data_IF_281437745816
#
_entry.id   IF_281437745816
#
_cell.length_a   1.000
_cell.length_b   1.000
_cell.length_c   1.000
_cell.angle_alpha   90.00
_cell.angle_beta   90.00
_cell.angle_gamma   90.00
#
_symmetry.space_group_name_H-M   'P 1'
#
loop_
_entity.id
_entity.type
_entity.pdbx_description
1 polymer ?
#
# COMPACT_ATOMS: atom_id res chain seq x y z
N UNK A 1 11.35 2.72 -1.63
CA UNK A 1 11.30 0.98 -1.90
C UNK A 1 10.01 0.76 -2.52
N UNK A 2 8.77 1.55 -2.26
CA UNK A 2 7.41 0.72 -2.36
C UNK A 2 6.66 1.33 -3.47
N UNK A 3 7.36 1.97 -4.62
CA UNK A 3 6.99 2.76 -5.83
C UNK A 3 7.43 1.68 -7.09
N UNK A 4 7.85 0.95 -7.00
CA UNK A 4 8.06 -0.15 -8.00
C UNK A 4 6.93 -0.88 -8.43
N UNK A 5 6.02 -0.79 -7.55
CA UNK A 5 4.58 -2.23 -7.77
C UNK A 5 3.35 -1.24 -8.60
N UNK A 6 3.70 -0.74 -9.10
CA UNK A 6 2.29 0.37 -10.05
C UNK A 6 1.61 -0.39 -11.80
N UNK A 7 2.37 -1.11 -12.35
CA UNK A 7 2.04 -1.66 -13.86
C UNK A 7 2.02 -2.72 -14.26
N UNK A 8 0.99 -3.76 -14.02
CA UNK A 8 0.32 -4.97 -14.78
C UNK A 8 -0.77 -4.45 -15.54
N UNK A 9 -0.92 -4.50 -16.70
CA UNK A 9 -2.19 -4.78 -17.19
C UNK A 9 -2.14 -6.23 -17.92
N UNK A 10 -3.42 -6.78 -17.36
CA UNK A 10 -4.07 -7.93 -18.27
C UNK A 10 -5.40 -6.90 -19.02
N UNK A 11 -5.53 -6.83 -19.99
CA UNK A 11 -6.50 -6.12 -20.78
C UNK A 11 -6.81 -7.73 -21.34
N UNK A 12 -8.18 -8.10 -20.80
CA UNK A 12 -9.00 -9.11 -21.68
C UNK A 12 -9.78 -8.20 -22.51
N UNK A 13 -9.79 -8.61 -23.95
CA UNK A 13 -10.83 -8.02 -25.18
C UNK A 13 -12.32 -8.24 -24.69
N UNK A 14 -13.05 -7.61 -24.32
CA UNK A 14 -14.28 -7.32 -24.33
C UNK A 14 -14.55 -7.65 -25.43
N UNK A 15 -15.56 -9.02 -25.43
CA UNK A 15 -16.55 -9.54 -26.68
C UNK A 15 -17.06 -9.06 -27.39
N UNK A 16 -17.00 -8.05 -28.23
CA UNK A 16 -18.24 -7.40 -29.07
C UNK A 16 -19.10 -8.46 -29.83
N UNK A 17 -20.07 -8.86 -29.01
CA UNK A 17 -21.12 -9.45 -29.92
C UNK A 17 -21.25 -8.92 -31.29
N UNK A 18 -21.03 -9.11 -32.18
CA UNK A 18 -21.34 -8.54 -33.31
C UNK A 18 -22.07 -9.52 -34.17
N UNK A 19 -23.65 -9.47 -34.31
CA UNK A 19 -24.57 -10.30 -34.75
C UNK A 19 -24.55 -9.97 -36.60
N UNK A 20 -23.87 -11.06 -37.37
CA UNK A 20 -24.58 -11.44 -38.83
C UNK A 20 -24.03 -10.36 -39.51
N UNK A 21 -22.82 -10.69 -40.93
CA UNK A 21 -23.53 -11.06 -41.71
C UNK A 21 -21.68 -11.61 -42.85
N UNK A 22 -22.22 -12.90 -43.25
CA UNK A 22 -21.29 -13.15 -44.46
C UNK A 22 -20.26 -12.40 -45.20
N UNK A 23 -18.65 -12.26 -44.91
CA UNK A 23 -18.21 -11.95 -46.21
C UNK A 23 -16.78 -12.78 -45.95
N UNK A 24 -16.05 -13.48 -47.33
CA UNK A 24 -15.06 -14.59 -47.34
C UNK A 24 -13.89 -13.80 -46.48
N UNK A 25 -13.26 -14.96 -45.50
CA UNK A 25 -12.28 -14.93 -44.82
C UNK A 25 -10.65 -14.35 -45.52
N UNK A 26 -10.44 -13.46 -45.85
CA UNK A 26 -9.17 -12.63 -45.72
C UNK A 26 -8.49 -12.97 -44.65
N UNK A 27 -7.93 -14.14 -44.52
CA UNK A 27 -6.91 -14.53 -43.04
C UNK A 27 -5.73 -13.74 -43.45
N UNK A 28 -5.83 -12.56 -42.96
CA UNK A 28 -4.89 -11.70 -42.34
C UNK A 28 -4.60 -12.38 -41.01
N UNK A 29 -3.00 -12.81 -41.06
CA UNK A 29 -2.36 -13.47 -40.39
C UNK A 29 -1.45 -11.98 -39.15
N UNK A 30 -2.30 -11.59 -38.66
CA UNK A 30 -1.82 -10.48 -37.60
C UNK A 30 -0.86 -10.71 -36.71
N UNK A 31 0.27 -10.90 -36.99
CA UNK A 31 1.02 -11.44 -35.81
C UNK A 31 0.21 -10.94 -34.22
N UNK A 32 0.32 -11.85 -33.67
CA UNK A 32 -0.46 -11.20 -32.15
C UNK A 32 0.80 -10.40 -31.79
N UNK A 33 0.09 -9.02 -31.54
CA UNK A 33 0.66 -8.22 -30.81
C UNK A 33 1.95 -8.56 -29.48
N UNK A 34 2.97 -8.11 -29.84
CA UNK A 34 3.95 -8.84 -28.99
C UNK A 34 3.98 -8.01 -27.75
N UNK A 35 3.96 -8.61 -26.51
CA UNK A 35 3.89 -7.25 -25.28
C UNK A 35 5.25 -7.26 -25.30
N UNK A 36 5.63 -5.93 -25.23
CA UNK A 36 6.93 -5.69 -24.97
C UNK A 36 6.28 -5.14 -23.12
N UNK A 37 7.95 -5.72 -22.67
CA UNK A 37 8.28 -5.43 -21.34
C UNK A 37 9.04 -3.94 -21.37
N UNK A 38 8.21 -2.98 -20.73
CA UNK A 38 9.11 -2.09 -20.22
C UNK A 38 9.51 -1.93 -18.49
N UNK A 39 10.63 -1.71 -18.60
CA UNK A 39 11.15 -1.61 -17.14
C UNK A 39 11.40 -0.34 -16.82
N UNK A 40 11.07 0.03 -15.32
CA UNK A 40 11.26 0.81 -14.49
C UNK A 40 12.99 1.64 -14.32
N UNK A 41 13.21 2.80 -14.57
CA UNK A 41 14.48 3.10 -14.39
C UNK A 41 13.99 4.03 -13.26
N UNK A 42 15.44 3.98 -12.14
CA UNK A 42 15.10 5.20 -10.93
C UNK A 42 16.45 5.69 -11.33
N UNK A 43 16.57 6.60 -11.20
CA UNK A 43 17.73 7.86 -11.27
C UNK A 43 18.10 8.38 -9.85
N UNK A 44 17.44 8.46 -8.57
CA UNK A 44 17.87 9.08 -7.32
C UNK A 44 19.18 8.18 -6.77
N UNK A 45 19.75 9.63 -5.70
CA UNK A 45 20.94 8.72 -5.26
C UNK A 45 20.30 8.24 -3.73
N UNK A 46 20.66 7.45 -2.86
CA UNK A 46 20.67 7.13 -1.69
C UNK A 46 21.44 8.62 -0.76
N UNK A 47 22.69 9.28 -1.40
CA UNK A 47 22.84 10.49 -0.80
C UNK A 47 21.96 11.36 -0.64
N UNK A 48 21.92 11.92 -2.25
CA UNK A 48 20.54 13.00 -1.87
C UNK A 48 19.31 12.56 -1.10
N UNK A 49 18.78 11.60 -1.30
CA UNK A 49 17.17 11.30 -0.86
C UNK A 49 17.98 11.93 1.09
N UNK A 50 18.74 10.84 1.44
CA UNK A 50 19.41 11.26 2.93
C UNK A 50 19.40 12.61 3.06
N UNK A 51 20.52 13.54 2.45
CA UNK A 51 20.15 14.90 2.71
C UNK A 51 18.39 15.62 2.99
N UNK A 52 18.00 15.03 1.71
CA UNK A 52 16.23 15.52 1.77
C UNK A 52 15.44 15.38 3.11
N UNK A 53 15.79 13.56 3.73
CA UNK A 53 15.42 12.92 4.94
C UNK A 53 15.49 14.19 6.22
N UNK A 54 17.03 14.55 6.26
CA UNK A 54 17.84 14.87 7.60
C UNK A 54 17.16 15.88 7.64
N UNK A 55 16.73 16.95 6.16
CA UNK A 55 16.55 18.84 6.37
C UNK A 55 14.69 17.86 6.73
N UNK A 56 13.95 17.55 5.90
CA UNK A 56 12.77 17.05 7.12
C UNK A 56 12.62 16.64 8.06
N UNK A 57 13.38 15.76 8.67
CA UNK A 57 13.34 15.67 9.44
C UNK A 57 13.31 17.01 10.89
N UNK A 58 14.31 17.49 10.45
CA UNK A 58 15.22 18.52 11.37
C UNK A 58 13.71 19.56 11.20
N UNK A 59 13.07 20.21 10.17
CA UNK A 59 12.07 20.90 10.17
C UNK A 59 10.94 20.43 10.55
N UNK A 60 10.35 18.93 10.93
CA UNK A 60 9.51 18.27 11.35
C UNK A 60 9.67 18.26 13.59
N UNK A 61 10.83 18.24 13.66
CA UNK A 61 10.78 18.05 15.08
C UNK A 61 10.57 20.09 15.68
N UNK A 62 10.87 20.58 14.63
CA UNK A 62 11.07 22.19 15.09
C UNK A 62 9.63 22.55 14.97
N UNK A 63 9.19 22.30 13.99
CA UNK A 63 7.31 22.40 13.82
C UNK A 63 6.53 21.89 14.49
N UNK A 64 6.74 21.50 15.68
CA UNK A 64 6.22 20.10 15.94
C UNK A 64 4.89 19.55 15.38
N UNK A 65 5.51 18.87 14.37
CA UNK A 65 4.85 18.29 13.57
C UNK A 65 4.04 18.92 12.02
N UNK A 66 3.94 20.16 12.47
CA UNK A 66 3.47 20.62 11.52
C UNK A 66 3.89 21.03 10.10
N UNK A 67 4.89 20.93 9.72
CA UNK A 67 5.72 20.89 8.40
C UNK A 67 6.21 19.00 7.78
N UNK A 68 5.41 18.86 8.69
CA UNK A 68 4.96 16.94 8.50
C UNK A 68 4.65 16.88 6.90
N UNK A 69 3.16 17.67 6.19
CA UNK A 69 2.78 17.66 4.83
C UNK A 69 3.33 18.08 3.70
N UNK A 70 4.73 19.02 4.01
CA UNK A 70 5.65 19.22 3.05
C UNK A 70 7.21 18.13 2.84
N UNK A 71 7.19 17.86 4.05
CA UNK A 71 8.13 16.98 4.18
C UNK A 71 7.50 15.33 3.31
N UNK A 72 6.37 15.03 3.74
CA UNK A 72 5.40 14.08 2.90
C UNK A 72 5.35 14.26 1.38
N UNK A 73 4.96 15.45 1.30
CA UNK A 73 4.84 16.07 -0.75
C UNK A 73 6.41 15.95 -1.11
N UNK A 74 7.58 16.69 -0.74
CA UNK A 74 8.97 16.55 -1.18
C UNK A 74 9.48 15.65 -1.41
N UNK A 75 9.24 14.12 -0.43
CA UNK A 75 9.41 12.74 -0.35
C UNK A 75 9.05 12.07 -1.66
N UNK A 76 7.50 12.26 -1.93
CA UNK A 76 7.05 11.58 -3.16
C UNK A 76 7.04 12.32 -4.20
N UNK A 77 7.42 13.74 -4.41
CA UNK A 77 7.89 14.39 -5.75
C UNK A 77 9.20 13.69 -5.86
N UNK A 78 10.11 13.95 -4.95
CA UNK A 78 11.78 12.94 -5.20
C UNK A 78 11.55 11.88 -5.87
N UNK A 79 10.64 10.66 -5.11
CA UNK A 79 10.62 8.89 -5.99
C UNK A 79 9.78 9.52 -6.80
N UNK A 80 8.54 9.92 -7.34
CA UNK A 80 8.34 10.06 -8.39
C UNK A 80 8.98 10.98 -9.55
N UNK A 81 9.90 12.12 -9.61
CA UNK A 81 11.05 12.63 -10.56
C UNK A 81 11.54 11.58 -10.60
N UNK A 82 12.26 10.83 -9.83
CA UNK A 82 13.29 10.22 -10.26
C UNK A 82 13.01 8.71 -11.00
N UNK A 83 11.53 8.34 -10.99
CA UNK A 83 11.42 7.33 -11.54
C UNK A 83 10.83 7.28 -12.89
N UNK A 84 11.59 6.83 -13.49
CA UNK A 84 11.31 6.88 -15.57
C UNK A 84 10.60 5.94 -16.11
N UNK A 85 9.58 5.46 -16.96
CA UNK A 85 9.04 4.96 -17.64
C UNK A 85 9.06 4.97 -19.15
N UNK A 86 9.89 4.44 -20.14
CA UNK A 86 10.03 4.46 -21.30
C UNK A 86 10.58 6.02 -21.14
N UNK A 87 10.24 7.21 -21.60
CA UNK A 87 10.92 8.44 -21.90
C UNK A 87 10.15 9.74 -21.13
N UNK A 88 9.02 9.19 -20.14
CA UNK A 88 8.34 10.10 -19.21
C UNK A 88 8.97 9.57 -17.89
N UNK A 89 8.97 11.15 -17.14
CA UNK A 89 8.96 10.74 -15.45
C UNK A 89 7.48 10.82 -15.03
N UNK A 90 7.29 10.28 -13.75
CA UNK A 90 6.65 10.89 -12.63
C UNK A 90 6.23 12.04 -12.27
N UNK A 91 5.37 12.40 -11.51
CA UNK A 91 5.14 14.02 -10.93
C UNK A 91 3.94 13.63 -10.33
N UNK A 92 4.44 14.59 -9.05
CA UNK A 92 3.37 14.84 -7.97
C UNK A 92 2.91 16.13 -7.50
N UNK A 93 1.75 16.68 -8.32
CA UNK A 93 1.50 18.18 -8.43
C UNK A 93 0.65 18.71 -7.07
N UNK A 94 0.77 17.61 -6.17
CA UNK A 94 -0.56 17.80 -4.63
C UNK A 94 0.13 19.11 -4.14
N UNK A 95 -0.55 20.04 -3.90
CA UNK A 95 -0.53 21.30 -2.90
C UNK A 95 -0.07 20.73 -1.06
N UNK A 96 0.88 20.78 -0.76
CA UNK A 96 1.03 20.29 0.68
C UNK A 96 -0.31 21.37 1.74
N UNK A 97 -0.74 22.14 1.23
CA UNK A 97 -1.78 22.61 2.30
C UNK A 97 -2.95 21.95 2.28
N UNK A 98 -3.50 21.22 1.36
CA UNK A 98 -4.35 20.50 1.40
C UNK A 98 -4.44 19.34 2.15
N UNK A 99 -3.07 18.51 2.17
CA UNK A 99 -2.54 17.79 3.17
C UNK A 99 -2.68 17.96 4.49
N UNK A 100 -2.15 19.21 4.78
CA UNK A 100 -2.06 19.91 6.21
C UNK A 100 -3.58 20.60 6.15
N UNK A 101 -4.49 21.02 5.91
CA UNK A 101 -5.89 20.92 6.01
C UNK A 101 -7.00 19.59 6.87
N UNK A 102 -6.25 18.49 5.53
CA UNK A 102 -6.86 17.17 6.04
C UNK A 102 -6.12 16.29 7.63
N UNK A 103 -5.41 16.79 7.57
CA UNK A 103 -4.36 16.29 9.21
C UNK A 103 -5.21 17.62 10.42
N UNK A 104 -5.33 19.11 9.99
CA UNK A 104 -5.70 19.66 11.22
C UNK A 104 -7.15 19.30 11.40
N UNK A 105 -8.10 18.94 10.32
CA UNK A 105 -9.37 18.47 10.90
C UNK A 105 -9.52 17.12 11.44
N UNK A 106 -8.46 16.24 11.55
CA UNK A 106 -8.30 14.71 11.98
C UNK A 106 -8.09 15.16 13.15
N UNK A 107 -7.11 16.00 13.67
CA UNK A 107 -6.58 16.57 15.27
C UNK A 107 -8.06 16.71 15.90
N UNK A 108 -8.58 18.01 14.67
CA UNK A 108 -9.64 18.56 15.57
C UNK A 108 -10.73 17.50 15.96
N UNK A 109 -10.77 16.89 15.14
CA UNK A 109 -11.50 14.94 15.58
C UNK A 109 -11.31 14.68 16.82
N UNK A 110 -9.59 14.43 16.47
CA UNK A 110 -9.05 13.93 17.88
C UNK A 110 -9.32 14.35 19.44
N UNK A 111 -8.98 15.85 19.06
CA UNK A 111 -9.25 16.29 20.52
C UNK A 111 -10.66 16.62 20.93
N UNK A 112 -11.51 16.78 20.03
CA UNK A 112 -13.46 16.79 20.12
C UNK A 112 -13.77 15.51 20.89
N UNK A 113 -13.00 14.28 20.49
CA UNK A 113 -13.24 13.14 21.05
C UNK A 113 -12.34 12.79 22.58
N UNK A 114 -11.37 13.40 22.72
CA UNK A 114 -10.42 13.32 24.12
C UNK A 114 -11.43 14.09 25.52
N UNK A 115 -12.09 15.17 25.20
CA UNK A 115 -12.90 15.68 25.50
C UNK A 115 -14.11 15.46 25.83
N UNK A 116 -15.10 14.83 25.29
CA UNK A 116 -16.27 14.14 25.28
C UNK A 116 -16.26 12.92 25.88
N UNK A 117 -14.75 12.00 25.93
CA UNK A 117 -14.63 11.22 26.87
C UNK A 117 -14.81 11.37 27.89
N UNK A 118 -14.22 12.54 28.75
CA UNK A 118 -14.21 12.82 29.90
C UNK A 118 -16.14 13.53 30.31
N UNK A 119 -16.85 13.30 29.90
CA UNK A 119 -17.65 14.02 29.81
C UNK A 119 -19.11 12.45 29.75
N UNK A 120 -19.45 12.14 28.50
CA UNK A 120 -20.02 11.14 28.11
C UNK A 120 -19.56 9.77 27.49
N UNK A 121 -19.55 8.53 28.13
CA UNK A 121 -19.34 7.19 27.27
C UNK A 121 -19.95 6.98 26.52
N UNK A 122 -21.54 7.36 25.99
CA UNK A 122 -22.46 7.53 24.97
C UNK A 122 -21.82 8.34 24.12
N UNK A 123 -22.05 9.28 24.45
CA UNK A 123 -21.20 10.39 22.84
C UNK A 123 -19.65 10.27 22.13
N UNK A 124 -18.91 9.60 23.47
CA UNK A 124 -17.61 9.19 22.43
C UNK A 124 -17.68 7.97 21.84
N UNK A 125 -18.60 6.57 22.51
CA UNK A 125 -19.26 5.76 21.42
C UNK A 125 -20.14 6.18 20.31
N UNK A 126 -21.15 6.67 20.41
CA UNK A 126 -21.63 7.27 18.94
C UNK A 126 -20.18 8.29 17.78
N UNK A 127 -19.52 8.62 18.40
CA UNK A 127 -18.72 10.09 17.77
C UNK A 127 -17.93 8.80 16.94
N UNK A 128 -17.35 7.33 17.80
CA UNK A 128 -16.42 6.64 17.44
C UNK A 128 -17.11 5.88 16.02
N UNK A 129 -18.69 5.37 16.35
CA UNK A 129 -19.48 4.81 15.20
C UNK A 129 -19.99 5.63 13.69
N UNK A 130 -19.96 6.93 14.04
CA UNK A 130 -20.05 7.75 12.77
C UNK A 130 -18.54 7.61 12.01
N UNK A 131 -17.42 7.56 12.88
CA UNK A 131 -16.22 8.22 12.40
C UNK A 131 -16.12 6.67 11.40
N UNK A 132 -16.61 5.50 12.29
CA UNK A 132 -16.18 4.11 11.45
C UNK A 132 -16.65 4.11 10.14
N UNK A 133 -17.94 4.56 10.06
CA UNK A 133 -19.04 4.43 8.90
C UNK A 133 -18.50 5.18 7.99
N UNK A 134 -17.94 6.52 7.93
CA UNK A 134 -17.23 7.82 7.00
C UNK A 134 -15.44 6.91 6.50
N UNK A 135 -15.29 5.92 7.73
CA UNK A 135 -13.94 5.67 7.10
C UNK A 135 -13.76 5.30 5.40
N UNK A 136 -14.65 4.29 5.04
CA UNK A 136 -14.38 4.01 3.68
C UNK A 136 -14.54 4.81 2.97
N UNK A 137 -15.44 6.13 2.61
CA UNK A 137 -15.82 7.24 1.92
C UNK A 137 -14.49 7.59 1.92
N UNK A 138 -13.62 8.17 3.14
CA UNK A 138 -12.01 9.03 3.62
C UNK A 138 -11.37 8.11 2.93
N UNK A 139 -11.51 6.66 2.79
CA UNK A 139 -10.46 5.94 2.50
C UNK A 139 -10.51 6.15 0.45
N UNK A 140 -11.60 6.13 0.01
CA UNK A 140 -11.69 6.65 -1.28
C UNK A 140 -11.51 7.70 -1.42
N UNK A 141 -11.94 8.91 -0.92
CA UNK A 141 -11.24 10.24 -1.38
C UNK A 141 -9.84 10.65 -1.26
N UNK A 142 -9.82 9.50 -0.25
CA UNK A 142 -7.62 9.87 -0.29
C UNK A 142 -7.18 9.58 -1.63
N UNK A 143 -7.71 7.88 -1.88
CA UNK A 143 -7.36 7.56 -2.93
C UNK A 143 -7.52 8.31 -4.73
N UNK A 144 -8.73 9.07 -4.60
CA UNK A 144 -8.86 10.15 -5.92
C UNK A 144 -7.97 10.94 -5.53
N UNK A 145 -7.96 11.50 -4.63
CA UNK A 145 -6.88 12.76 -4.77
C UNK A 145 -5.99 12.70 -4.92
N UNK A 146 -5.08 11.35 -4.12
CA UNK A 146 -3.72 10.63 -4.69
C UNK A 146 -3.33 10.59 -6.49
N UNK A 147 -4.54 9.73 -7.04
CA UNK A 147 -4.69 9.81 -8.53
C UNK A 147 -4.45 10.91 -8.73
N UNK A 148 -5.49 11.99 -8.81
CA UNK A 148 -5.98 13.20 -9.42
C UNK A 148 -4.56 14.35 -9.26
N UNK A 149 -3.72 13.63 -8.01
CA UNK A 149 -2.42 14.48 -8.14
C UNK A 149 -1.16 14.10 -8.29
N UNK A 150 -1.47 12.82 -9.49
CA UNK A 150 -0.33 12.05 -10.06
C UNK A 150 -0.08 12.27 -11.36
N UNK A 151 0.93 12.00 -11.98
CA UNK A 151 1.12 12.45 -13.10
C UNK A 151 2.34 11.90 -13.58
N UNK A 152 2.00 10.82 -15.24
CA UNK A 152 2.82 10.54 -16.01
C UNK A 152 2.82 10.89 -17.48
N UNK A 153 4.11 11.86 -17.36
CA UNK A 153 4.27 12.79 -18.55
C UNK A 153 2.95 14.43 -18.64
N UNK A 154 2.28 14.08 -19.25
CA UNK A 154 1.65 14.82 -19.68
C UNK A 154 -0.40 14.23 -19.37
N UNK A 155 -0.49 12.84 -18.77
CA UNK A 155 -1.57 12.04 -18.64
C UNK A 155 -1.47 12.32 -16.84
N UNK A 156 -2.56 12.68 -16.38
CA UNK A 156 -2.91 12.35 -15.16
C UNK A 156 -3.73 10.75 -14.58
N UNK A 157 -2.96 10.61 -13.63
CA UNK A 157 -4.30 9.35 -13.13
C UNK A 157 -5.37 9.43 -12.47
N UNK A 158 -6.57 8.59 -12.79
CA UNK A 158 -7.74 8.69 -12.55
C UNK A 158 -8.02 7.58 -11.53
N UNK A 159 -9.20 7.69 -10.68
CA UNK A 159 -9.66 6.84 -9.62
C UNK A 159 -11.16 6.31 -9.91
N UNK A 160 -11.53 4.97 -10.56
CA UNK A 160 -13.36 5.27 -10.98
C UNK A 160 -13.92 4.56 -9.91
N UNK A 161 -12.85 4.05 -8.61
CA UNK A 161 -13.95 3.15 -7.34
C UNK A 161 -15.54 3.90 -7.17
N UNK A 162 -16.21 2.86 -6.76
CA UNK A 162 -17.33 3.53 -6.35
C UNK A 162 -17.35 3.54 -4.94
N UNK A 163 -18.21 4.41 -4.16
CA UNK A 163 -18.40 4.19 -2.84
C UNK A 163 -18.91 2.83 -2.43
N UNK A 164 -19.89 2.24 -2.61
CA UNK A 164 -20.57 0.86 -2.32
C UNK A 164 -19.38 -0.65 -2.55
N UNK A 165 -18.32 0.13 -3.44
CA UNK A 165 -17.60 -1.48 -3.68
C UNK A 165 -16.48 -1.03 -2.14
N UNK A 166 -16.47 0.21 -1.98
CA UNK A 166 -14.87 0.95 -0.86
C UNK A 166 -15.80 1.05 0.38
N UNK A 167 -17.20 0.48 0.58
CA UNK A 167 -17.80 -0.05 1.89
C UNK A 167 -17.54 -1.19 2.04
N UNK A 168 -18.36 -2.10 0.94
CA UNK A 168 -18.06 -4.03 0.24
C UNK A 168 -16.78 -4.50 1.21
N UNK A 169 -15.57 -3.96 0.77
CA UNK A 169 -14.31 -4.38 0.66
C UNK A 169 -13.59 -3.75 2.27
N UNK A 170 -14.55 -2.53 2.50
CA UNK A 170 -13.77 -2.50 4.13
C UNK A 170 -14.36 -3.14 5.22
N UNK A 171 -16.03 -3.51 4.90
CA UNK A 171 -16.88 -4.31 5.74
C UNK A 171 -16.44 -5.66 6.12
N UNK A 172 -16.10 -6.06 4.81
CA UNK A 172 -15.48 -7.69 4.53
C UNK A 172 -14.16 -7.97 5.09
N UNK A 173 -13.20 -7.22 5.16
CA UNK A 173 -11.88 -6.65 5.94
C UNK A 173 -11.98 -6.58 6.78
N UNK A 174 -13.12 -6.28 7.84
CA UNK A 174 -13.59 -5.63 9.46
C UNK A 174 -14.02 -7.61 9.88
N UNK A 175 -14.83 -8.00 9.20
CA UNK A 175 -15.72 -8.92 9.54
C UNK A 175 -14.47 -10.57 9.43
N UNK A 176 -13.67 -10.18 8.34
CA UNK A 176 -12.97 -11.40 8.04
C UNK A 176 -11.29 -11.32 9.08
N UNK A 177 -11.15 -9.74 9.67
CA UNK A 177 -10.43 -9.88 10.99
C UNK A 177 -10.92 -9.91 11.88
N UNK A 178 -12.07 -9.87 12.11
CA UNK A 178 -12.54 -9.79 13.54
C UNK A 178 -12.93 -11.88 13.67
N UNK A 179 -13.51 -12.10 12.52
CA UNK A 179 -13.97 -13.74 12.86
C UNK A 179 -12.60 -15.02 13.01
N UNK A 180 -11.78 -14.22 12.21
CA UNK A 180 -10.23 -14.71 12.07
C UNK A 180 -9.33 -14.37 13.26
N UNK A 181 -9.90 -13.51 14.20
CA UNK A 181 -8.27 -13.14 15.32
C UNK A 181 -7.69 -12.34 15.05
N UNK A 182 -7.43 -11.36 13.71
CA UNK A 182 -6.60 -11.32 12.96
C UNK A 182 -5.71 -11.79 11.86
N UNK A 183 -5.90 -13.43 12.26
CA UNK A 183 -4.83 -14.18 11.34
C UNK A 183 -5.19 -14.04 9.74
N UNK A 184 -5.83 -13.93 9.30
CA UNK A 184 -5.92 -13.79 8.17
C UNK A 184 -5.57 -11.85 7.35
N UNK A 185 -5.45 -10.99 8.28
CA UNK A 185 -5.01 -9.54 8.17
C UNK A 185 -4.17 -9.30 6.35
N UNK A 186 -3.81 -10.66 6.40
CA UNK A 186 -3.27 -10.79 4.88
C UNK A 186 -4.59 -10.64 3.38
N UNK A 187 -5.08 -11.11 4.07
CA UNK A 187 -6.39 -11.33 2.83
C UNK A 187 -7.06 -9.98 2.54
N UNK A 188 -6.63 -9.20 3.81
CA UNK A 188 -7.41 -7.33 4.35
C UNK A 188 -6.92 -6.68 3.02
N UNK A 189 -5.21 -7.01 3.30
CA UNK A 189 -4.23 -6.24 2.44
C UNK A 189 -4.60 -6.47 1.44
N UNK A 190 -4.63 -7.55 0.69
CA UNK A 190 -4.70 -8.32 -0.65
C UNK A 190 -6.20 -7.57 -1.50
N UNK A 191 -6.90 -7.57 -0.47
CA UNK A 191 -8.63 -6.56 -0.60
C UNK A 191 -8.46 -5.97 -1.03
N UNK A 192 -7.89 -5.14 -0.18
CA UNK A 192 -7.83 -3.50 -0.47
C UNK A 192 -6.99 -2.89 -1.57
N UNK A 193 -5.68 -3.86 -1.83
CA UNK A 193 -4.48 -3.28 -2.67
C UNK A 193 -5.50 -3.72 -3.86
N UNK A 194 -6.44 -4.84 -3.97
CA UNK A 194 -7.02 -5.21 -5.28
C UNK A 194 -8.05 -4.00 -6.06
N UNK A 195 -8.47 -3.66 -4.49
CA UNK A 195 -10.04 -2.11 -4.89
C UNK A 195 -8.95 -0.88 -5.41
N UNK A 196 -7.97 -0.65 -4.98
CA UNK A 196 -6.61 0.25 -5.02
C UNK A 196 -6.32 0.23 -6.78
N UNK A 197 -5.89 -0.56 -7.13
CA UNK A 197 -5.40 -1.13 -8.27
C UNK A 197 -6.34 -1.06 -9.33
N UNK A 198 -7.39 -1.99 -9.30
CA UNK A 198 -8.37 -2.37 -10.25
C UNK A 198 -8.97 -0.91 -10.92
N UNK A 199 -9.02 -0.22 -10.28
CA UNK A 199 -9.95 1.03 -9.94
C UNK A 199 -9.40 2.02 -10.40
N UNK A 200 -7.65 2.27 -10.56
CA UNK A 200 -6.86 3.17 -11.21
C UNK A 200 -6.47 3.33 -12.69
N UNK A 201 -6.99 3.97 -13.23
CA UNK A 201 -6.50 4.13 -14.99
C UNK A 201 -5.79 5.35 -15.24
N UNK A 202 -4.76 5.61 -15.97
CA UNK A 202 -4.09 6.40 -17.02
C UNK A 202 -4.32 6.52 -18.27
N UNK A 203 -5.26 7.69 -18.92
CA UNK A 203 -5.75 7.37 -19.81
C UNK A 203 -7.04 6.80 -20.27
N UNK A 204 -6.60 5.92 -21.29
CA UNK A 204 -7.39 4.84 -21.84
C UNK A 204 -7.25 3.20 -21.36
N UNK A 205 -6.08 3.38 -20.45
CA UNK A 205 -5.05 2.37 -19.69
C UNK A 205 -5.78 1.93 -18.37
N UNK A 206 -6.27 0.43 -17.92
CA UNK A 206 -6.61 0.23 -16.44
C UNK A 206 -5.82 -0.84 -16.20
N UNK A 207 -5.68 -0.40 -14.64
CA UNK A 207 -4.59 -1.32 -13.75
C UNK A 207 -5.24 -2.55 -13.15
N UNK A 208 -5.20 -3.67 -13.16
CA UNK A 208 -5.13 -4.87 -12.84
C UNK A 208 -3.94 -5.39 -11.74
N UNK A 209 -4.52 -5.97 -10.57
CA UNK A 209 -3.41 -6.24 -9.93
C UNK A 209 -3.79 -8.08 -9.95
N UNK A 210 -2.73 -8.32 -10.85
CA UNK A 210 -2.39 -9.86 -11.26
C UNK A 210 -1.84 -10.84 -10.44
N UNK A 211 -1.90 -10.28 -8.74
CA UNK A 211 -1.35 -11.19 -7.79
C UNK A 211 -2.55 -12.55 -7.77
N UNK A 212 -2.19 -13.35 -7.69
CA UNK A 212 -3.04 -14.69 -6.64
C UNK A 212 -2.63 -14.56 -5.49
N UNK A 213 -3.97 -14.66 -4.69
CA UNK A 213 -4.66 -14.75 -3.18
C UNK A 213 -3.50 -15.22 -2.48
N UNK A 214 -3.39 -16.93 -3.29
CA UNK A 214 -2.39 -17.88 -2.71
C UNK A 214 -0.60 -17.29 -2.01
N UNK A 215 -0.21 -16.64 -3.51
CA UNK A 215 1.09 -16.44 -3.32
C UNK A 215 1.29 -15.12 -2.33
N UNK A 216 0.70 -14.29 -2.33
CA UNK A 216 0.73 -13.09 -1.25
C UNK A 216 0.16 -13.78 -0.06
N UNK A 217 -0.95 -14.53 0.16
CA UNK A 217 0.06 -15.03 1.66
C UNK A 217 0.62 -16.25 1.76
N UNK A 218 1.55 -16.19 1.08
CA UNK A 218 2.76 -17.61 1.04
C UNK A 218 3.61 -16.39 1.60
N UNK A 219 3.91 -15.66 0.78
CA UNK A 219 4.92 -14.08 1.15
C UNK A 219 4.50 -14.25 2.23
N UNK A 220 3.63 -13.55 3.05
CA UNK A 220 3.24 -13.17 4.68
C UNK A 220 3.44 -14.07 5.56
N UNK A 221 2.83 -15.78 5.24
CA UNK A 221 3.04 -16.76 6.26
C UNK A 221 4.12 -17.47 6.46
N UNK A 222 4.75 -17.10 5.50
CA UNK A 222 6.36 -18.30 5.40
C UNK A 222 7.59 -17.78 6.31
N UNK A 223 7.69 -16.15 5.81
CA UNK A 223 8.47 -15.51 7.29
C UNK A 223 8.02 -15.28 8.60
N UNK A 224 6.42 -15.60 8.70
CA UNK A 224 6.09 -15.33 9.68
C UNK A 224 6.04 -16.91 10.59
N UNK A 225 5.84 -17.50 10.09
CA UNK A 225 5.99 -19.11 11.09
C UNK A 225 7.49 -19.44 11.21
N UNK A 226 8.58 -18.63 10.11
CA UNK A 226 9.89 -18.89 10.33
C UNK A 226 10.34 -18.79 11.70
N UNK A 227 10.14 -17.16 11.76
CA UNK A 227 10.59 -16.78 13.32
C UNK A 227 9.66 -16.88 13.87
N UNK A 228 8.26 -17.49 14.05
CA UNK A 228 8.00 -18.57 15.27
C UNK A 228 8.64 -19.94 15.47
N UNK A 229 8.81 -20.42 14.58
CA UNK A 229 10.21 -21.70 14.54
C UNK A 229 10.93 -21.28 15.59
N UNK A 230 11.85 -20.22 15.23
CA UNK A 230 13.49 -19.53 15.70
C UNK A 230 12.34 -18.92 17.04
N UNK A 231 11.53 -18.26 17.56
CA UNK A 231 11.05 -17.69 18.41
C UNK A 231 10.99 -18.55 19.53
N UNK A 232 9.84 -20.10 19.10
CA UNK A 232 10.19 -21.44 20.22
C UNK A 232 11.20 -21.76 20.45
N UNK A 233 12.35 -22.07 19.60
CA UNK A 233 13.57 -22.73 19.74
C UNK A 233 14.33 -21.79 20.26
N UNK A 234 14.23 -20.30 20.61
CA UNK A 234 15.46 -19.38 20.91
C UNK A 234 14.85 -19.75 22.60
N UNK A 235 13.62 -19.39 23.09
CA UNK A 235 12.93 -19.46 24.40
C UNK A 235 13.20 -20.78 25.16
N UNK A 236 12.99 -21.94 24.38
CA UNK A 236 13.23 -22.86 25.05
C UNK A 236 14.94 -23.24 25.63
N UNK A 237 15.66 -22.58 24.74
CA UNK A 237 16.86 -22.73 25.02
C UNK A 237 17.40 -21.94 26.36
N UNK A 238 16.64 -20.60 25.84
CA UNK A 238 17.13 -19.35 27.26
C UNK A 238 16.33 -20.27 28.80
N UNK A 239 14.93 -20.91 28.48
CA UNK A 239 14.69 -21.60 29.66
C UNK A 239 15.81 -22.55 30.12
N UNK A 240 16.37 -22.94 29.48
CA UNK A 240 17.12 -24.06 29.86
C UNK A 240 18.64 -23.51 30.78
N UNK A 241 18.76 -22.45 30.23
CA UNK A 241 19.72 -21.48 31.00
C UNK A 241 19.07 -20.44 32.13
N UNK A 242 18.19 -20.75 32.34
CA UNK A 242 17.57 -19.49 33.53
C UNK A 242 18.25 -19.85 34.63
N UNK A 243 18.08 -20.74 35.38
CA UNK A 243 19.07 -21.12 36.58
C UNK A 243 20.18 -20.57 36.59
N UNK A 244 20.97 -20.71 35.47
CA UNK A 244 22.48 -20.43 35.33
C UNK A 244 22.62 -18.24 34.99
N UNK A 245 21.61 -17.97 34.67
CA UNK A 245 21.77 -16.58 34.29
C UNK A 245 20.88 -15.55 34.94
N UNK A 246 19.90 -16.17 35.76
CA UNK A 246 18.85 -15.40 36.48
C UNK A 246 17.93 -14.35 36.00
N UNK A 247 16.53 -13.99 36.58
CA UNK A 247 15.39 -14.06 36.14
C UNK A 247 15.56 -12.13 35.33
N UNK A 248 16.29 -11.46 35.84
CA UNK A 248 16.56 -10.30 34.80
C UNK A 248 17.38 -10.74 33.60
N UNK A 249 18.34 -11.34 33.22
CA UNK A 249 18.83 -11.59 31.92
C UNK A 249 17.91 -12.57 30.83
N UNK A 250 16.99 -13.32 31.76
CA UNK A 250 16.04 -13.68 31.11
C UNK A 250 15.10 -13.21 30.44
N UNK A 251 13.98 -12.23 31.25
CA UNK A 251 13.16 -11.44 30.59
C UNK A 251 14.02 -10.37 29.47
N UNK A 252 15.37 -9.78 29.64
CA UNK A 252 16.03 -8.90 28.64
C UNK A 252 16.23 -10.02 27.45
N UNK A 253 16.87 -11.13 27.55
CA UNK A 253 16.76 -12.15 26.40
C UNK A 253 15.31 -12.28 25.37
N UNK A 254 14.33 -12.59 26.10
CA UNK A 254 12.85 -12.59 25.48
C UNK A 254 12.54 -11.53 24.91
N UNK A 255 12.82 -10.27 25.57
CA UNK A 255 12.94 -9.09 25.13
C UNK A 255 13.71 -9.12 23.55
N UNK A 256 14.89 -9.22 23.62
CA UNK A 256 15.60 -8.63 22.57
C UNK A 256 15.46 -9.63 21.23
N UNK A 257 14.98 -10.90 21.82
CA UNK A 257 14.43 -12.40 20.45
C UNK A 257 12.91 -11.69 19.71
N UNK A 258 12.27 -10.85 20.80
CA UNK A 258 11.47 -10.54 20.23
C UNK A 258 11.18 -9.27 19.16
N UNK A 259 12.29 -8.08 19.15
CA UNK A 259 12.75 -7.47 19.06
C UNK A 259 13.36 -7.29 17.50
N UNK A 260 14.21 -8.62 17.77
CA UNK A 260 15.15 -8.96 16.50
C UNK A 260 13.75 -9.69 15.38
N UNK A 261 12.90 -10.60 16.10
CA UNK A 261 12.01 -11.49 15.20
C UNK A 261 10.99 -10.56 14.25
N UNK A 262 10.65 -9.18 15.11
CA UNK A 262 10.27 -8.09 14.36
C UNK A 262 11.02 -7.34 13.07
N UNK A 263 12.44 -7.16 14.06
CA UNK A 263 13.51 -6.45 12.48
C UNK A 263 13.10 -7.38 11.53
N UNK A 264 13.05 -8.77 11.24
CA UNK A 264 13.67 -10.13 10.31
C UNK A 264 12.21 -9.73 9.39
N UNK A 265 10.88 -10.24 10.27
CA UNK A 265 9.45 -10.60 9.67
C UNK A 265 9.69 -9.68 8.27
N UNK A 266 9.46 -7.83 8.82
CA UNK A 266 9.24 -6.89 7.91
C UNK A 266 9.94 -6.73 6.70
N UNK A 267 11.36 -6.91 6.68
CA UNK A 267 12.02 -6.74 5.49
C UNK A 267 11.65 -8.44 4.59
N UNK A 268 11.35 -9.40 5.28
CA UNK A 268 11.69 -10.67 4.70
C UNK A 268 10.09 -10.67 3.56
N UNK A 269 9.17 -10.25 4.22
CA UNK A 269 8.25 -9.82 3.77
C UNK A 269 7.58 -9.07 2.63
N UNK A 270 8.44 -7.95 2.91
CA UNK A 270 8.83 -7.15 1.48
C UNK A 270 9.45 -7.54 0.71
N UNK A 271 10.36 -8.09 1.25
CA UNK A 271 11.09 -8.69 -0.08
C UNK A 271 10.62 -9.86 -0.93
N UNK A 272 9.89 -10.67 -0.40
CA UNK A 272 8.94 -11.45 -0.77
C UNK A 272 7.58 -11.06 -1.71
N UNK A 273 7.38 -9.93 -1.12
CA UNK A 273 5.88 -9.11 -2.23
C UNK A 273 6.50 -8.65 -2.92
N UNK A 274 7.84 -8.15 -2.54
CA UNK A 274 8.44 -7.41 -4.11
C UNK A 274 9.32 -8.20 -5.05
N UNK A 275 9.33 -9.45 -4.93
CA UNK A 275 9.73 -10.58 -5.77
C UNK A 275 8.51 -11.27 -6.60
N UNK A 276 7.31 -11.25 -5.34
CA UNK A 276 5.99 -11.90 -6.37
C UNK A 276 5.51 -10.67 -7.32
N UNK A 277 5.69 -9.09 -6.80
CA UNK A 277 5.33 -7.94 -7.61
C UNK A 277 5.79 -7.80 -8.54
N UNK A 278 7.30 -8.14 -8.66
CA UNK A 278 8.29 -8.31 -9.80
C UNK A 278 7.58 -9.46 -11.16
N UNK A 279 7.95 -10.68 -10.44
CA UNK A 279 7.37 -11.75 -11.05
C UNK A 279 6.10 -11.90 -12.11
N UNK A 280 5.38 -10.47 -11.22
CA UNK A 280 4.28 -10.33 -12.03
C UNK A 280 4.23 -9.04 -12.86
N UNK A 281 5.30 -8.65 -13.26
CA UNK A 281 5.59 -7.68 -13.68
C UNK A 281 4.71 -7.41 -15.53
N UNK A 282 4.37 -6.42 -16.09
CA UNK A 282 2.92 -6.00 -16.12
C UNK A 282 3.68 -6.19 -17.50
N UNK A 283 2.68 -6.99 -18.20
CA UNK A 283 2.12 -6.49 -19.69
C UNK A 283 1.62 -5.33 -20.10
N UNK A 284 2.12 -4.87 -20.67
CA UNK A 284 1.30 -3.28 -21.00
C UNK A 284 1.33 -3.77 -22.33
N UNK A 285 0.18 -3.75 -22.88
CA UNK A 285 -0.09 -3.45 -23.81
C UNK A 285 -0.02 -1.90 -24.38
N UNK A 286 1.03 -1.28 -24.72
CA UNK A 286 1.44 0.20 -25.63
C UNK A 286 1.14 0.02 -26.86
N UNK A 287 0.04 0.67 -27.19
CA UNK A 287 -0.06 1.22 -28.99
C UNK A 287 0.63 2.29 -28.83
#
# INVERSE_FOLDING_TARGET
>A
MAYKLLFKNQVEPVAVKNTMHNKPELEIDQPSPSLEKHNFRFHGSATEYFGIWMVNLMLTIITLTLYSPWAKARRIRYFYGNTQLLKHRFDFIAMPSRILLGRLLALELYVVTVILTNYSILATSSLFLIAAICLPWLIRMTLKFKAKNSKYGNVQFHFSGSNREAYRVLWLAILVNIFTLFLFSPVVIWLYKRYCFNHLSIGQLQFRLGIQLSKFMSAVYVPLCLCLVIGIAWSTAIVYWVDLIGTNLFTLGVVLNYLFCLALVWPMISARLYIHLESCRAWSKLL
#
